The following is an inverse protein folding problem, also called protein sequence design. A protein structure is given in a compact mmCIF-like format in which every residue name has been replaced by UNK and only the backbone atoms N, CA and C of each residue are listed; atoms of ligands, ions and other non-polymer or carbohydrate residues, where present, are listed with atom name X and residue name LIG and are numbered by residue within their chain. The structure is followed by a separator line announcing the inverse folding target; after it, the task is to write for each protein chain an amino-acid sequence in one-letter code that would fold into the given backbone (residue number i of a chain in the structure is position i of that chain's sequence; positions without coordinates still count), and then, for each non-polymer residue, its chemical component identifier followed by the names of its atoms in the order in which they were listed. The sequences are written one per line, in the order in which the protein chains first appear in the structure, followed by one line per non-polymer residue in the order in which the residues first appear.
data_IF_711519613184
#
_entry.id   IF_711519613184
#
_cell.length_a   1.000
_cell.length_b   1.000
_cell.length_c   1.000
_cell.angle_alpha   90.00
_cell.angle_beta   90.00
_cell.angle_gamma   90.00
#
_symmetry.space_group_name_H-M   'P 1'
#
loop_
_entity.id
_entity.type
_entity.pdbx_description
1 polymer ?
#
# COMPACT_ATOMS: atom_id res chain seq x y z
N UNK A 1 15.28 2.62 -10.62
CA UNK A 1 16.82 2.94 -10.56
C UNK A 1 17.71 2.19 -10.37
N UNK A 2 19.28 2.71 -10.41
CA UNK A 2 19.94 1.52 -9.97
C UNK A 2 20.66 1.48 -8.76
N UNK A 3 20.08 2.64 -7.42
CA UNK A 3 20.29 2.59 -6.06
C UNK A 3 19.49 3.08 -5.09
N UNK A 4 18.60 2.22 -5.51
CA UNK A 4 17.38 2.54 -4.28
C UNK A 4 17.63 1.35 -3.12
N UNK A 5 17.38 1.84 -2.02
CA UNK A 5 17.80 0.73 -0.58
C UNK A 5 16.79 -0.45 -0.64
N UNK A 6 15.29 -0.37 -1.28
CA UNK A 6 14.75 -1.29 -1.57
C UNK A 6 13.48 -1.55 -2.92
N UNK A 7 12.92 -0.51 -3.18
CA UNK A 7 12.47 -0.72 -4.50
C UNK A 7 12.59 0.64 -5.13
N UNK A 8 12.54 0.88 -6.73
CA UNK A 8 12.70 2.16 -7.53
C UNK A 8 11.73 3.30 -7.46
N UNK A 9 10.57 2.88 -6.62
CA UNK A 9 9.44 3.85 -6.24
C UNK A 9 8.82 3.76 -4.79
N UNK A 10 8.70 5.16 -4.54
CA UNK A 10 7.71 4.99 -2.95
C UNK A 10 7.05 5.85 -3.21
N UNK A 11 5.56 5.73 -2.36
CA UNK A 11 4.82 6.82 -2.35
C UNK A 11 4.74 6.70 -0.86
N UNK A 12 3.89 8.58 -0.67
CA UNK A 12 3.88 8.69 0.72
C UNK A 12 2.60 9.55 0.21
N UNK A 13 1.21 9.53 1.34
CA UNK A 13 0.21 10.31 1.65
C UNK A 13 0.17 11.59 2.40
N UNK A 14 0.15 13.21 1.56
CA UNK A 14 0.09 14.04 2.14
C UNK A 14 -0.12 14.33 3.41
N UNK A 15 -1.81 13.87 3.62
CA UNK A 15 -2.28 13.57 5.04
C UNK A 15 -2.03 13.14 6.17
N UNK A 16 -0.90 11.96 5.49
CA UNK A 16 0.11 11.36 7.00
C UNK A 16 1.34 12.07 7.23
N UNK A 17 1.70 12.71 6.27
CA UNK A 17 2.80 13.40 7.07
C UNK A 17 2.09 15.19 7.81
N UNK A 18 0.89 15.33 7.28
CA UNK A 18 0.02 16.05 8.54
C UNK A 18 -0.32 15.82 9.80
N UNK A 19 -0.81 14.81 9.45
CA UNK A 19 -1.46 14.06 10.75
C UNK A 19 0.46 13.49 12.14
N UNK A 20 1.56 13.30 10.92
CA UNK A 20 2.75 13.34 12.39
C UNK A 20 2.84 14.50 12.05
N UNK A 21 2.73 15.84 11.78
CA UNK A 21 2.92 16.96 12.10
C UNK A 21 2.77 17.16 13.25
N UNK A 22 1.32 16.69 13.38
CA UNK A 22 0.39 17.36 15.00
C UNK A 22 1.24 16.69 15.85
N UNK A 23 2.21 16.11 15.49
CA UNK A 23 2.69 15.01 16.89
C UNK A 23 4.05 15.52 17.47
N UNK A 24 4.72 16.41 16.19
CA UNK A 24 6.22 16.78 16.47
C UNK A 24 6.14 18.41 16.85
N UNK A 25 7.09 18.85 17.93
CA UNK A 25 7.53 19.97 18.08
C UNK A 25 7.81 20.65 16.73
N UNK A 26 9.18 20.38 16.07
CA UNK A 26 9.91 20.72 14.64
C UNK A 26 9.06 20.06 13.52
N UNK A 27 8.11 21.00 12.45
CA UNK A 27 7.50 19.87 11.30
C UNK A 27 8.17 19.40 10.34
N UNK A 28 7.89 18.19 9.91
CA UNK A 28 8.49 17.69 8.87
C UNK A 28 8.32 18.03 7.53
N UNK A 29 8.90 18.20 6.16
CA UNK A 29 8.21 17.76 4.93
C UNK A 29 8.24 16.71 4.05
N UNK A 30 7.80 16.38 3.35
CA UNK A 30 8.05 14.99 2.63
C UNK A 30 9.13 14.41 2.31
N UNK A 31 10.10 15.67 2.12
CA UNK A 31 11.67 15.35 1.21
C UNK A 31 12.89 14.50 2.40
N UNK A 32 12.09 14.86 3.73
CA UNK A 32 12.72 13.87 4.96
C UNK A 32 12.59 12.68 4.63
N UNK A 33 11.58 12.18 3.98
CA UNK A 33 11.15 10.61 3.51
C UNK A 33 11.42 10.52 2.35
N UNK A 34 12.40 11.23 1.57
CA UNK A 34 12.48 11.24 0.24
C UNK A 34 11.54 10.69 -0.83
N UNK A 35 9.91 10.31 -0.83
CA UNK A 35 9.14 10.01 -2.01
C UNK A 35 9.53 10.18 -2.98
N UNK A 36 9.49 9.10 -3.71
CA UNK A 36 8.94 9.49 -5.23
C UNK A 36 8.01 10.30 -5.67
N UNK A 37 7.00 9.96 -5.12
CA UNK A 37 5.29 10.63 -4.95
C UNK A 37 4.17 11.03 -3.68
N UNK A 38 3.90 11.73 -4.05
CA UNK A 38 3.40 12.62 -2.71
C UNK A 38 2.03 12.65 -2.92
N UNK A 39 0.80 11.99 -3.01
CA UNK A 39 -0.57 12.05 -2.72
C UNK A 39 -1.67 12.70 -2.11
N UNK A 40 -2.64 13.36 -2.74
CA UNK A 40 -3.27 14.00 -1.53
C UNK A 40 -4.54 13.59 -2.03
N UNK A 41 -5.87 13.52 -0.79
CA UNK A 41 -7.23 13.04 -1.23
C UNK A 41 -7.32 11.74 -0.45
N UNK A 42 -6.45 11.02 -0.10
CA UNK A 42 -6.76 10.04 0.83
C UNK A 42 -6.76 10.57 1.91
N UNK A 43 -7.87 9.20 2.91
CA UNK A 43 -7.02 9.46 4.27
C UNK A 43 -5.90 9.46 5.14
N UNK A 44 -5.87 9.52 6.38
CA UNK A 44 -4.37 9.77 6.98
C UNK A 44 -4.19 8.02 6.93
N UNK A 45 -3.05 7.32 6.61
CA UNK A 45 -2.46 6.45 6.65
C UNK A 45 -3.16 5.09 5.86
N UNK A 46 -4.49 5.44 4.87
CA UNK A 46 -5.10 4.91 4.10
C UNK A 46 -4.04 4.20 2.84
N UNK A 47 -2.40 4.94 2.38
CA UNK A 47 -1.92 4.02 1.63
C UNK A 47 -1.95 2.58 1.97
N UNK A 48 -1.64 2.31 3.42
CA UNK A 48 -1.21 0.74 4.12
C UNK A 48 -1.81 0.04 3.30
N UNK A 49 -2.99 0.01 3.24
CA UNK A 49 -4.13 -0.78 2.71
C UNK A 49 -4.33 -1.02 1.18
N UNK A 50 -3.46 -0.57 0.29
CA UNK A 50 -3.50 -0.42 -0.91
C UNK A 50 -3.15 -1.58 -1.24
N UNK A 51 -3.20 -2.53 -2.32
CA UNK A 51 -2.82 -3.69 -3.43
C UNK A 51 -2.13 -3.23 -4.51
N UNK A 52 -2.96 -2.10 -5.36
CA UNK A 52 -2.43 -1.40 -6.45
C UNK A 52 -2.77 -0.29 -6.43
N UNK A 53 -1.95 0.61 -7.12
CA UNK A 53 -2.17 2.26 -7.31
C UNK A 53 -1.90 2.43 -8.52
N UNK A 54 -2.81 3.11 -9.65
CA UNK A 54 -2.38 3.60 -11.13
C UNK A 54 -2.34 5.12 -10.94
N UNK A 55 -1.65 5.39 -11.43
CA UNK A 55 -1.33 6.90 -11.62
C UNK A 55 -1.51 7.19 -13.08
N UNK A 56 -2.20 8.04 -13.70
CA UNK A 56 -2.40 7.97 -14.84
C UNK A 56 -2.44 6.82 -15.69
N UNK A 57 -1.58 6.60 -16.39
CA UNK A 57 -1.58 5.31 -17.34
C UNK A 57 -0.75 4.23 -16.99
N UNK A 58 0.08 4.51 -15.73
CA UNK A 58 0.76 3.88 -14.92
C UNK A 58 0.53 2.98 -13.79
N UNK A 59 0.28 1.64 -14.08
CA UNK A 59 0.00 1.14 -12.97
C UNK A 59 1.58 0.26 -11.88
N UNK A 60 1.36 0.65 -11.00
CA UNK A 60 1.96 0.30 -9.57
C UNK A 60 1.41 -0.59 -8.92
N UNK A 61 2.06 -1.62 -8.54
CA UNK A 61 1.98 -2.41 -7.62
C UNK A 61 2.20 -2.36 -5.66
N UNK A 62 1.91 -2.34 -4.74
CA UNK A 62 2.49 -2.19 -3.59
C UNK A 62 2.87 -3.17 -3.36
N UNK A 63 4.38 -3.26 -2.42
CA UNK A 63 5.47 -4.25 -2.42
C UNK A 63 5.75 -5.03 -0.66
N UNK A 64 5.85 -3.69 -0.78
CA UNK A 64 5.77 -3.38 0.80
C UNK A 64 5.79 -2.12 2.04
N UNK A 65 5.39 -2.01 3.30
CA UNK A 65 5.60 -0.63 3.70
C UNK A 65 6.76 -0.36 3.58
N UNK A 66 7.31 0.95 3.97
CA UNK A 66 8.50 1.42 3.92
C UNK A 66 8.87 1.70 5.40
N UNK A 67 10.11 0.94 6.15
CA UNK A 67 10.26 1.28 7.26
C UNK A 67 11.37 2.41 7.22
N UNK A 68 11.35 3.00 7.90
CA UNK A 68 11.49 4.25 8.34
C UNK A 68 13.08 4.07 9.14
N UNK A 69 14.22 4.96 8.79
CA UNK A 69 15.47 4.67 9.39
C UNK A 69 16.08 6.03 10.02
N UNK A 70 17.29 6.14 10.21
CA UNK A 70 17.78 7.27 11.28
C UNK A 70 18.19 8.48 10.08
N UNK A 71 17.95 8.15 8.54
CA UNK A 71 18.13 9.23 7.77
C UNK A 71 16.73 10.45 7.96
N UNK A 72 16.04 9.98 8.03
CA UNK A 72 14.65 10.85 8.02
C UNK A 72 15.00 11.61 9.56
N UNK A 73 16.10 11.63 10.13
CA UNK A 73 16.27 12.78 11.22
C UNK A 73 17.01 14.02 10.67
N UNK A 74 17.87 13.68 9.23
CA UNK A 74 18.32 14.54 8.63
C UNK A 74 17.73 15.74 8.14
N UNK A 75 18.03 17.20 8.24
CA UNK A 75 17.39 17.94 7.74
C UNK A 75 18.15 18.23 6.85
N UNK A 76 16.72 18.37 5.31
CA UNK A 76 17.32 19.10 3.90
C UNK A 76 17.99 19.75 3.58
N UNK A 77 17.69 20.54 4.32
CA UNK A 77 18.31 21.90 3.87
C UNK A 77 19.61 22.57 3.88
N UNK A 78 19.83 22.01 5.97
CA UNK A 78 21.32 21.94 6.35
C UNK A 78 22.12 20.69 6.61
N UNK A 79 21.44 19.21 6.08
CA UNK A 79 22.11 18.30 6.33
C UNK A 79 22.54 17.74 7.56
N UNK A 80 22.05 18.26 8.60
CA UNK A 80 22.99 18.05 10.27
C UNK A 80 21.24 16.99 10.46
N UNK A 81 21.82 16.36 11.28
CA UNK A 81 21.01 15.23 12.08
C UNK A 81 20.39 16.15 13.33
N UNK A 82 18.95 15.98 13.67
CA UNK A 82 18.10 16.13 14.38
C UNK A 82 19.05 15.70 16.05
N UNK A 83 19.21 16.67 16.95
CA UNK A 83 19.80 16.15 18.58
C UNK A 83 18.57 15.30 19.03
N UNK A 84 17.61 15.58 18.89
CA UNK A 84 16.12 14.47 19.39
C UNK A 84 15.96 13.62 18.45
N UNK A 85 16.80 12.98 17.79
CA UNK A 85 16.03 11.98 16.66
C UNK A 85 14.46 12.10 16.79
N UNK A 86 14.22 13.14 16.21
CA UNK A 86 13.50 13.48 15.34
C UNK A 86 12.89 13.37 13.80
N UNK A 87 12.15 13.11 13.06
CA UNK A 87 11.09 12.31 13.55
C UNK A 87 10.98 10.46 13.96
N UNK A 88 11.92 10.28 13.96
CA UNK A 88 12.10 8.95 14.09
C UNK A 88 11.51 8.53 15.24
N UNK A 89 11.79 9.05 16.50
CA UNK A 89 11.62 8.12 17.87
C UNK A 89 9.82 8.93 17.91
N UNK A 90 9.32 10.01 17.75
CA UNK A 90 7.64 9.69 17.53
C UNK A 90 7.08 8.60 16.89
N UNK A 91 7.56 8.61 15.46
CA UNK A 91 6.66 7.12 14.79
C UNK A 91 7.53 5.95 15.75
N UNK A 92 8.45 5.66 16.38
CA UNK A 92 8.54 4.72 16.51
C UNK A 92 7.48 4.56 18.14
N UNK A 93 6.88 5.80 18.34
CA UNK A 93 5.75 5.13 19.36
C UNK A 93 4.63 4.46 19.13
N UNK A 94 3.93 5.15 17.84
CA UNK A 94 2.80 4.57 17.17
C UNK A 94 2.76 3.90 16.15
N UNK A 95 3.82 3.85 15.30
CA UNK A 95 3.87 3.24 13.79
C UNK A 95 4.91 2.08 13.91
N UNK A 96 4.94 0.61 14.67
CA UNK A 96 5.65 -0.24 14.48
C UNK A 96 5.29 -1.45 14.00
N UNK A 97 5.00 -1.99 12.89
CA UNK A 97 4.48 -3.77 12.72
C UNK A 97 3.89 -4.26 14.27
N UNK A 98 3.10 -4.78 14.58
CA UNK A 98 3.10 -5.88 16.09
C UNK A 98 2.70 -7.38 15.24
N UNK A 99 2.35 -7.07 13.70
CA UNK A 99 1.89 -8.62 13.17
C UNK A 99 3.02 -9.51 13.45
N UNK A 100 3.20 -10.81 13.81
CA UNK A 100 3.84 -11.48 13.87
C UNK A 100 4.64 -12.36 12.39
N UNK A 101 4.03 -12.26 11.54
CA UNK A 101 4.48 -12.60 10.52
C UNK A 101 5.61 -11.57 9.58
N UNK A 102 5.07 -10.47 9.98
CA UNK A 102 6.01 -9.14 9.18
C UNK A 102 6.96 -8.69 10.37
N UNK A 103 6.77 -8.86 11.47
CA UNK A 103 7.80 -8.49 12.59
C UNK A 103 9.36 -8.93 11.93
N UNK A 104 9.76 -10.14 12.31
CA UNK A 104 10.75 -10.11 11.07
C UNK A 104 11.51 -9.82 10.22
N UNK A 105 10.74 -9.07 9.13
CA UNK A 105 10.93 -8.11 8.48
C UNK A 105 11.51 -7.29 8.46
N UNK A 106 10.38 -6.49 9.53
CA UNK A 106 10.70 -4.74 9.46
C UNK A 106 11.47 -4.61 11.06
N UNK A 107 11.70 -5.64 11.29
CA UNK A 107 12.28 -5.38 12.72
C UNK A 107 11.45 -4.28 13.90
N UNK A 108 12.17 -3.56 14.79
CA UNK A 108 11.64 -2.68 15.28
C UNK A 108 11.49 -1.18 14.74
N UNK A 109 11.64 -1.15 13.40
CA UNK A 109 12.19 0.04 12.77
C UNK A 109 9.89 0.42 12.06
N UNK A 110 10.12 1.71 12.48
CA UNK A 110 8.31 2.21 12.21
C UNK A 110 8.65 1.96 10.90
N UNK A 111 7.09 2.10 9.87
CA UNK A 111 6.45 2.13 9.06
C UNK A 111 5.95 3.52 9.07
N UNK A 112 6.34 4.15 7.39
CA UNK A 112 5.14 5.19 6.97
C UNK A 112 5.81 4.94 5.49
N UNK A 113 4.61 5.44 4.71
CA UNK A 113 4.44 5.21 3.38
C UNK A 113 5.19 3.65 2.52
N UNK A 114 4.67 3.88 1.22
CA UNK A 114 4.47 2.24 0.45
C UNK A 114 6.16 2.86 -0.25
N UNK A 115 6.13 1.15 -0.16
CA UNK A 115 7.34 0.73 -1.81
C UNK A 115 6.25 0.30 -2.84
N UNK A 116 6.48 0.71 -3.94
CA UNK A 116 5.96 0.35 -5.25
C UNK A 116 6.96 0.04 -6.17
N UNK A 117 6.48 -1.52 -7.19
CA UNK A 117 6.90 -1.84 -7.57
C UNK A 117 6.10 -1.52 -9.10
N UNK A 118 6.52 -1.53 -10.36
CA UNK A 118 6.12 -1.16 -11.56
C UNK A 118 5.58 -2.25 -11.88
N UNK A 119 4.32 -2.63 -12.37
CA UNK A 119 3.49 -3.88 -12.92
C UNK A 119 3.32 -3.53 -14.52
N UNK A 120 2.69 -2.13 -14.90
CA UNK A 120 2.62 -2.09 -16.22
C UNK A 120 3.53 -1.81 -17.16
N UNK A 121 3.38 -1.44 -18.42
CA UNK A 121 4.70 -1.13 -19.23
C UNK A 121 5.17 0.58 -19.00
N UNK A 122 5.84 0.63 -18.95
CA UNK A 122 6.59 1.88 -19.36
C UNK A 122 5.59 3.45 -19.75
N UNK A 123 5.62 4.08 -19.19
CA UNK A 123 4.79 5.24 -19.09
C UNK A 123 4.98 7.04 -18.38
N UNK A 124 4.67 7.68 -18.68
CA UNK A 124 4.72 9.34 -18.17
C UNK A 124 3.77 9.10 -16.92
N UNK A 125 4.19 9.71 -15.90
CA UNK A 125 3.71 10.96 -14.77
C UNK A 125 3.84 11.63 -14.67
N UNK A 126 2.60 12.82 -14.41
CA UNK A 126 2.61 14.23 -14.57
C UNK A 126 1.90 14.12 -12.90
N UNK A 127 2.11 15.38 -12.97
CA UNK A 127 1.62 16.42 -11.53
C UNK A 127 0.22 16.58 -11.94
N UNK A 128 -0.14 16.87 -10.75
CA UNK A 128 -1.78 16.69 -11.13
C UNK A 128 -3.13 15.28 -12.03
N UNK A 129 -1.83 14.39 -12.34
CA UNK A 129 -2.74 13.09 -12.47
C UNK A 129 -3.30 12.85 -11.89
N UNK A 130 -4.47 12.03 -12.24
CA UNK A 130 -5.81 11.35 -10.93
C UNK A 130 -4.93 9.66 -11.01
N UNK A 131 -4.62 9.96 -9.45
CA UNK A 131 -4.33 8.36 -8.59
C UNK A 131 -5.80 7.56 -8.74
N UNK A 132 -6.20 6.33 -9.03
CA UNK A 132 -6.60 5.30 -8.64
C UNK A 132 -6.09 4.28 -7.98
N UNK A 133 -6.78 3.98 -6.78
CA UNK A 133 -6.11 2.89 -6.14
C UNK A 133 -7.08 1.79 -6.01
N UNK A 134 -6.50 0.51 -5.79
CA UNK A 134 -7.27 -0.87 -5.77
C UNK A 134 -6.67 -1.48 -3.80
N UNK A 135 -8.29 -1.40 -3.18
CA UNK A 135 -7.94 -1.62 -1.79
C UNK A 135 -8.61 -3.52 -2.14
N UNK A 136 -7.62 -4.21 -1.62
CA UNK A 136 -8.07 -6.01 -1.83
C UNK A 136 -9.53 -5.93 -0.98
N UNK A 137 -10.36 -6.63 -1.77
CA UNK A 137 -12.04 -7.11 -1.32
C UNK A 137 -11.47 -8.09 0.12
N UNK A 138 -11.69 -7.70 1.36
CA UNK A 138 -11.71 -8.62 2.61
C UNK A 138 -13.10 -9.98 1.69
N UNK A 139 -12.13 -11.26 1.64
CA UNK A 139 -12.75 -12.34 1.34
C UNK A 139 -13.36 -12.54 2.83
N UNK A 140 -14.67 -11.99 2.50
CA UNK A 140 -15.88 -12.58 3.84
C UNK A 140 -15.41 -13.81 3.76
N UNK A 141 -15.27 -14.54 5.53
CA UNK A 141 -15.03 -15.93 5.10
C UNK A 141 -15.99 -16.50 4.73
N UNK A 142 -15.61 -17.68 4.07
CA UNK A 142 -16.72 -18.68 3.62
C UNK A 142 -17.34 -19.33 4.46
N UNK A 143 -17.89 -19.18 5.49
CA UNK A 143 -19.07 -19.46 6.29
C UNK A 143 -19.53 -20.64 5.80
N UNK A 144 -18.55 -22.36 5.66
CA UNK A 144 -19.00 -23.72 5.21
C UNK A 144 -20.51 -23.43 6.51
N UNK A 145 -21.59 -24.11 6.34
CA UNK A 145 -22.35 -24.19 7.31
C UNK A 145 -22.50 -25.62 7.73
N UNK A 146 -22.59 -25.23 8.79
CA UNK A 146 -22.22 -26.91 9.74
C UNK A 146 -23.01 -27.79 9.22
N UNK A 147 -22.37 -28.89 8.55
CA UNK A 147 -22.88 -30.18 8.34
C UNK A 147 -24.35 -30.27 8.48
N UNK A 148 -25.47 -30.15 8.34
CA UNK A 148 -26.19 -30.89 9.70
C UNK A 148 -26.84 -32.17 9.43
N UNK A 149 -26.89 -32.96 9.95
CA UNK A 149 -26.87 -34.27 9.97
C UNK A 149 -28.17 -34.16 9.19
N UNK A 150 -28.33 -35.44 8.33
CA UNK A 150 -29.57 -36.90 8.01
C UNK A 150 -30.57 -36.10 7.38
N UNK A 151 -30.46 -36.34 6.16
CA UNK A 151 -31.75 -36.17 5.05
C UNK A 151 -32.68 -37.83 5.46
N UNK A 152 -33.60 -37.67 6.26
CA UNK A 152 -34.27 -38.61 6.21
C UNK A 152 -35.61 -38.25 4.87
N UNK A 153 -35.39 -39.14 4.22
CA UNK A 153 -36.71 -39.27 3.17
C UNK A 153 -37.11 -38.09 2.28
N UNK A 154 -36.66 -37.93 1.09
CA UNK A 154 -37.96 -37.94 -0.12
C UNK A 154 -36.97 -38.34 -1.28
N UNK A 155 -37.41 -39.72 -1.62
CA UNK A 155 -37.45 -40.46 -3.03
C UNK A 155 -37.70 -39.72 -3.88
N UNK A 156 -36.89 -39.83 -5.19
CA UNK A 156 -37.39 -39.41 -6.66
C UNK A 156 -37.19 -37.94 -6.60
N UNK A 157 -35.93 -37.89 -7.12
CA UNK A 157 -35.71 -37.73 -8.56
C UNK A 157 -34.41 -37.76 -9.10
N UNK A 158 -34.19 -38.79 -10.35
CA UNK A 158 -32.70 -39.17 -10.73
C UNK A 158 -32.38 -38.10 -11.94
N UNK A 159 -31.42 -36.90 -11.48
CA UNK A 159 -30.57 -36.65 -12.83
C UNK A 159 -29.42 -36.53 -12.59
N UNK A 160 -28.46 -37.46 -13.94
CA UNK A 160 -27.38 -38.23 -13.93
C UNK A 160 -26.38 -36.82 -13.38
N UNK A 161 -25.31 -38.26 -13.14
CA UNK A 161 -23.79 -37.53 -12.80
C UNK A 161 -23.23 -37.80 -14.01
N UNK A 162 -22.61 -36.51 -14.32
CA UNK A 162 -21.67 -36.51 -15.55
C UNK A 162 -20.44 -36.06 -14.78
N UNK A 163 -19.67 -36.84 -14.98
CA UNK A 163 -18.03 -36.88 -14.34
C UNK A 163 -17.10 -36.19 -15.31
N UNK A 164 -16.07 -34.76 -14.63
CA UNK A 164 -14.84 -34.98 -15.54
C UNK A 164 -14.53 -34.02 -14.24
N UNK A 165 -13.12 -34.23 -13.44
CA UNK A 165 -12.39 -33.52 -12.93
C UNK A 165 -11.33 -33.25 -14.27
N UNK A 166 -11.00 -31.86 -14.68
CA UNK A 166 -9.77 -31.43 -15.57
C UNK A 166 -9.73 -29.90 -15.58
N UNK A 167 -8.21 -29.82 -14.55
CA UNK A 167 -7.21 -28.77 -14.91
C UNK A 167 -7.95 -27.45 -14.62
N UNK A 168 -6.95 -27.10 -13.28
CA UNK A 168 -7.16 -25.52 -13.32
C UNK A 168 -6.43 -25.12 -14.36
N UNK A 169 -7.43 -24.14 -15.17
CA UNK A 169 -7.12 -22.80 -15.99
C UNK A 169 -7.62 -21.97 -14.68
N UNK A 170 -6.59 -20.64 -14.46
CA UNK A 170 -6.74 -20.05 -13.19
C UNK A 170 -6.76 -18.61 -14.35
N UNK A 171 -8.04 -18.91 -14.65
CA UNK A 171 -8.38 -17.57 -15.32
C UNK A 171 -8.51 -16.06 -14.37
N UNK A 172 -7.80 -15.88 -14.22
CA UNK A 172 -7.94 -14.27 -13.27
C UNK A 172 -9.22 -13.33 -14.04
N UNK A 173 -10.11 -12.91 -13.30
CA UNK A 173 -10.86 -11.93 -13.94
C UNK A 173 -10.56 -10.65 -14.84
N UNK A 174 -10.74 -11.32 -16.52
CA UNK A 174 -10.67 -9.72 -16.78
C UNK A 174 -11.33 -8.37 -16.55
N UNK A 175 -10.75 -7.31 -16.42
CA UNK A 175 -10.67 -5.98 -17.12
C UNK A 175 -12.47 -5.47 -16.48
N UNK A 176 -13.04 -6.00 -15.56
CA UNK A 176 -14.49 -5.64 -14.95
C UNK A 176 -14.63 -5.59 -13.08
N UNK A 177 -13.19 -5.69 -12.28
CA UNK A 177 -13.51 -4.90 -11.02
C UNK A 177 -13.59 -3.55 -10.82
N UNK A 178 -15.14 -3.31 -9.99
CA UNK A 178 -15.74 -1.94 -9.69
C UNK A 178 -14.61 -0.89 -9.45
N UNK A 179 -14.55 0.18 -10.16
CA UNK A 179 -13.94 1.45 -9.55
C UNK A 179 -14.72 1.87 -8.72
N UNK A 180 -14.75 1.40 -7.19
CA UNK A 180 -14.77 2.52 -6.23
C UNK A 180 -13.11 3.20 -5.61
N UNK A 181 -12.55 4.27 -6.56
CA UNK A 181 -11.78 4.61 -6.35
C UNK A 181 -11.62 5.62 -4.93
N UNK A 182 -11.27 5.87 -4.47
CA UNK A 182 -10.98 7.11 -3.06
C UNK A 182 -10.01 7.90 -4.78
N UNK A 183 -10.67 9.43 -5.20
CA UNK A 183 -10.09 10.05 -5.71
C UNK A 183 -8.93 10.96 -5.23
N UNK A 184 -7.88 10.50 -5.64
CA UNK A 184 -6.54 11.39 -4.97
C UNK A 184 -5.92 11.73 -5.92
N UNK A 185 -4.90 12.88 -6.22
CA UNK A 185 -3.76 13.70 -7.27
C UNK A 185 -2.70 13.51 -6.70
N UNK A 186 -1.82 13.72 -7.75
CA UNK A 186 -0.47 13.85 -7.24
C UNK A 186 -0.08 15.25 -7.29
N UNK A 187 0.05 15.53 -6.06
CA UNK A 187 0.88 17.34 -6.09
C UNK A 187 2.39 16.94 -5.60
N UNK A 188 2.87 16.01 -6.02
CA UNK A 188 4.49 16.26 -6.08
C UNK A 188 5.27 15.15 -6.56
N UNK A 189 6.12 15.09 -7.54
CA UNK A 189 7.05 13.95 -8.06
C UNK A 189 8.30 14.62 -8.06
N UNK A 190 9.13 13.70 -7.97
CA UNK A 190 11.18 14.09 -7.56
C UNK A 190 11.08 14.02 -9.33
N UNK A 191 10.65 13.96 -10.53
CA UNK A 191 10.93 14.35 -11.71
C UNK A 191 11.63 15.86 -11.40
N UNK A 192 11.52 16.66 -10.39
CA UNK A 192 12.16 18.03 -11.08
C UNK A 192 13.50 18.25 -9.82
N UNK A 193 14.01 17.48 -9.76
CA UNK A 193 15.74 17.79 -9.54
C UNK A 193 16.31 17.64 -10.93
N UNK A 194 16.31 18.61 -11.95
CA UNK A 194 17.70 18.99 -13.15
C UNK A 194 18.79 19.27 -12.56
#
# INVERSE_FOLDING_TARGET
GAYPDATSYTLMNEASIADLNTRLEDPVTPQHFRPNFVVKGARVLEEDSWDWVKIGNVVFRNVKPCTRCIFTTVDPETGMKSPKVEPLKTLKGYRQIKDPELRPFTGDSPVMGIHLGLRSNNGNVRLGDGVFVGVPEEEEPFYSPPLLHRWSSCEHDVFPIEEKMSKADIDYPDSSSSFFGSAANIIASLSNLE
#
